data_IF_690157168621
#
_entry.id   IF_690157168621
#
_cell.length_a   1.000
_cell.length_b   1.000
_cell.length_c   1.000
_cell.angle_alpha   90.00
_cell.angle_beta   90.00
_cell.angle_gamma   90.00
#
_symmetry.space_group_name_H-M   'P 1'
#
loop_
_entity.id
_entity.type
_entity.pdbx_description
1 polymer ?
#
# COMPACT_ATOMS: atom_id res chain seq x y z
N UNK A 1 19.33 -17.32 -54.27
CA UNK A 1 17.86 -16.74 -53.42
C UNK A 1 18.33 -16.35 -52.11
N UNK A 2 18.07 -14.79 -52.16
CA UNK A 2 18.47 -13.89 -50.52
C UNK A 2 17.41 -14.45 -49.66
N UNK A 3 18.15 -15.33 -48.42
CA UNK A 3 17.14 -14.91 -47.61
C UNK A 3 17.19 -14.04 -46.83
N UNK A 4 15.82 -13.73 -46.58
CA UNK A 4 15.30 -12.56 -46.10
C UNK A 4 15.22 -12.58 -44.75
N UNK A 5 16.37 -12.06 -43.75
CA UNK A 5 16.45 -11.88 -42.29
C UNK A 5 15.26 -11.05 -41.22
N UNK A 6 14.26 -12.05 -41.25
CA UNK A 6 12.87 -10.93 -40.51
C UNK A 6 13.37 -10.00 -39.33
N UNK A 7 13.41 -8.51 -39.69
CA UNK A 7 14.04 -7.97 -38.26
C UNK A 7 13.19 -8.32 -36.76
N UNK A 8 13.52 -8.82 -35.90
CA UNK A 8 12.82 -8.95 -34.76
C UNK A 8 12.45 -7.25 -34.16
N UNK A 9 10.96 -6.60 -33.38
CA UNK A 9 11.51 -5.61 -33.06
C UNK A 9 12.13 -5.62 -31.75
N UNK A 10 13.32 -4.81 -31.88
CA UNK A 10 13.97 -4.17 -30.61
C UNK A 10 13.07 -4.38 -29.40
N UNK A 11 13.05 -4.74 -28.46
CA UNK A 11 12.25 -4.76 -27.50
C UNK A 11 12.74 -3.77 -26.44
N UNK A 12 12.12 -2.79 -26.50
CA UNK A 12 12.18 -1.29 -25.60
C UNK A 12 13.03 -1.48 -24.35
N UNK A 13 14.44 -1.42 -24.05
CA UNK A 13 14.23 -1.58 -22.32
C UNK A 13 13.88 -0.51 -21.85
N UNK A 14 12.58 -0.62 -21.27
CA UNK A 14 12.12 0.12 -20.33
C UNK A 14 12.70 0.63 -19.35
N UNK A 15 13.47 1.63 -19.30
CA UNK A 15 14.41 2.11 -17.63
C UNK A 15 12.93 1.75 -16.46
N UNK A 16 13.58 1.45 -15.80
CA UNK A 16 12.93 1.69 -14.57
C UNK A 16 12.63 2.92 -13.99
N UNK A 17 11.21 3.08 -13.90
CA UNK A 17 10.61 4.50 -13.68
C UNK A 17 11.10 4.99 -12.76
N UNK A 18 11.58 4.55 -11.83
CA UNK A 18 12.25 4.78 -10.00
C UNK A 18 13.21 6.07 -11.11
N UNK A 19 13.83 6.13 -11.91
CA UNK A 19 14.72 7.14 -12.43
C UNK A 19 14.37 8.72 -13.11
N UNK A 20 13.14 8.43 -13.02
CA UNK A 20 12.22 9.49 -13.69
C UNK A 20 12.35 10.98 -12.67
N UNK A 21 12.81 11.92 -13.07
CA UNK A 21 12.90 13.02 -12.32
C UNK A 21 11.63 13.65 -11.34
N UNK A 22 11.30 13.66 -10.33
CA UNK A 22 10.42 14.73 -9.97
C UNK A 22 9.25 15.77 -10.59
N UNK A 23 8.36 15.71 -11.00
CA UNK A 23 7.28 16.12 -11.54
C UNK A 23 6.82 17.77 -11.33
N UNK A 24 6.97 18.69 -11.78
CA UNK A 24 6.22 19.80 -11.33
C UNK A 24 5.07 19.47 -10.52
N UNK A 25 4.81 20.49 -9.53
CA UNK A 25 3.98 20.54 -8.12
C UNK A 25 2.17 20.83 -8.73
N UNK A 26 1.55 20.20 -8.72
CA UNK A 26 0.26 20.22 -8.91
C UNK A 26 -0.72 21.30 -8.01
N UNK A 27 -1.16 22.43 -8.57
CA UNK A 27 -1.69 23.38 -8.33
C UNK A 27 -3.06 22.89 -7.40
N UNK A 28 -3.55 24.05 -6.52
CA UNK A 28 -4.79 23.59 -5.44
C UNK A 28 -6.25 23.35 -6.46
N UNK A 29 -6.08 23.92 -7.37
CA UNK A 29 -7.62 23.11 -8.67
C UNK A 29 -7.62 21.74 -9.13
N UNK A 30 -5.96 21.69 -9.60
CA UNK A 30 -5.81 20.23 -9.88
C UNK A 30 -5.70 19.28 -9.19
N UNK A 31 -5.24 19.20 -7.50
CA UNK A 31 -5.74 18.37 -6.56
C UNK A 31 -6.96 18.32 -6.36
N UNK A 32 -7.91 18.83 -5.96
CA UNK A 32 -9.46 19.09 -6.37
C UNK A 32 -9.52 17.96 -7.23
N UNK A 33 -9.45 18.31 -8.56
CA UNK A 33 -9.78 17.95 -9.60
C UNK A 33 -9.64 16.34 -9.79
N UNK A 34 -8.42 16.19 -9.17
CA UNK A 34 -7.56 14.72 -9.45
C UNK A 34 -8.41 13.91 -8.09
N UNK A 35 -8.60 14.10 -7.23
CA UNK A 35 -9.15 13.43 -6.23
C UNK A 35 -10.78 13.38 -6.74
N UNK A 36 -11.42 14.23 -6.97
CA UNK A 36 -12.71 14.51 -7.48
C UNK A 36 -13.20 13.14 -8.85
N UNK A 37 -12.57 12.91 -9.52
CA UNK A 37 -12.57 11.98 -10.51
C UNK A 37 -11.63 10.59 -9.89
N UNK A 38 -10.87 10.55 -9.01
CA UNK A 38 -10.41 9.30 -8.71
C UNK A 38 -11.45 8.86 -7.54
N UNK A 39 -12.65 9.95 -6.93
CA UNK A 39 -13.42 9.35 -6.14
C UNK A 39 -15.12 8.96 -6.81
N UNK A 40 -15.07 9.17 -8.24
CA UNK A 40 -15.69 8.90 -9.19
C UNK A 40 -16.07 7.68 -9.69
N UNK A 41 -14.76 7.20 -10.13
CA UNK A 41 -14.17 5.90 -10.49
C UNK A 41 -13.71 4.77 -9.59
N UNK A 42 -13.31 5.22 -8.22
CA UNK A 42 -13.17 4.17 -7.62
C UNK A 42 -14.17 4.67 -6.26
N UNK A 43 -15.39 3.99 -6.78
CA UNK A 43 -16.34 4.00 -5.37
C UNK A 43 -16.21 3.61 -4.39
N UNK A 44 -15.55 2.35 -3.70
CA UNK A 44 -15.25 1.15 -2.41
C UNK A 44 -13.58 1.75 -2.15
N UNK A 45 -12.92 2.62 -2.00
CA UNK A 45 -11.66 2.49 -1.86
C UNK A 45 -11.44 1.84 -0.15
N UNK A 46 -11.30 0.80 -0.57
CA UNK A 46 -11.02 0.07 0.64
C UNK A 46 -10.14 -0.77 0.39
N UNK A 47 -9.08 -1.65 1.92
CA UNK A 47 -8.01 -2.54 1.62
C UNK A 47 -8.50 -3.67 0.73
N UNK A 48 -7.50 -4.22 0.54
CA UNK A 48 -7.70 -5.74 -0.63
C UNK A 48 -7.14 -7.07 -0.08
N UNK A 49 -7.11 -6.87 1.73
CA UNK A 49 -6.86 -7.22 2.71
C UNK A 49 -8.47 -7.53 3.12
N UNK A 50 -8.57 -9.28 3.21
CA UNK A 50 -9.73 -9.61 4.12
C UNK A 50 -9.31 -9.60 5.77
N UNK A 51 -10.41 -9.09 6.23
CA UNK A 51 -10.75 -8.93 7.76
C UNK A 51 -11.98 -8.50 8.45
N UNK A 52 -12.01 -9.04 9.79
CA UNK A 52 -13.31 -8.95 9.94
C UNK A 52 -13.04 -8.37 11.73
N UNK A 53 -11.74 -7.87 12.25
CA UNK A 53 -11.69 -7.53 13.29
C UNK A 53 -10.57 -6.08 13.30
N UNK A 54 -10.05 -5.39 13.99
CA UNK A 54 -9.12 -4.37 14.15
C UNK A 54 -7.86 -5.54 14.34
N UNK A 55 -7.56 -6.74 14.98
CA UNK A 55 -6.70 -7.35 15.30
C UNK A 55 -6.59 -8.61 13.99
N UNK A 56 -7.55 -8.70 13.48
CA UNK A 56 -7.12 -9.44 12.14
C UNK A 56 -6.62 -8.57 11.00
N UNK A 57 -6.71 -7.30 10.76
CA UNK A 57 -6.55 -6.31 10.06
C UNK A 57 -5.06 -6.34 10.76
N UNK A 58 -4.51 -6.36 11.82
CA UNK A 58 -3.32 -5.73 12.29
C UNK A 58 -2.23 -7.08 11.99
N UNK A 59 -2.44 -7.96 11.96
CA UNK A 59 -2.13 -9.04 11.39
C UNK A 59 -1.72 -9.85 9.82
N UNK A 60 -2.83 -9.30 9.42
CA UNK A 60 -2.51 -9.24 7.74
C UNK A 60 -2.25 -7.86 7.50
N UNK A 61 -1.52 -7.15 7.81
CA UNK A 61 -0.84 -5.80 7.53
C UNK A 61 0.93 -6.29 7.52
N UNK A 62 1.01 -6.72 9.10
CA UNK A 62 2.06 -7.27 9.25
C UNK A 62 2.22 -8.22 8.66
N UNK A 63 2.07 -9.40 8.17
CA UNK A 63 2.13 -10.20 7.05
C UNK A 63 2.18 -9.61 5.22
N UNK A 64 1.59 -8.70 5.16
CA UNK A 64 1.31 -8.72 3.64
C UNK A 64 2.82 -7.65 3.74
N UNK A 65 3.86 -7.45 4.78
CA UNK A 65 5.06 -6.74 4.66
C UNK A 65 6.00 -7.36 3.55
N UNK A 66 6.24 -7.40 2.14
CA UNK A 66 6.68 -8.06 1.11
C UNK A 66 6.35 -9.42 0.00
N UNK A 67 5.27 -9.02 0.69
CA UNK A 67 4.05 -10.06 0.11
C UNK A 67 2.98 -9.77 -0.51
N UNK A 68 2.04 -10.01 -1.37
CA UNK A 68 1.08 -9.57 -2.18
C UNK A 68 -0.33 -10.36 -1.47
N UNK A 69 -1.14 -8.92 -1.30
CA UNK A 69 -2.49 -9.44 -0.40
C UNK A 69 -3.08 -10.59 -0.93
N UNK A 70 -3.02 -11.32 -2.08
CA UNK A 70 -3.65 -12.44 -2.38
C UNK A 70 -2.84 -13.39 -1.40
N UNK A 71 -1.81 -13.43 -1.53
CA UNK A 71 -0.76 -14.17 -0.80
C UNK A 71 -1.12 -14.74 0.89
N UNK A 72 -1.46 -13.37 1.37
CA UNK A 72 -1.61 -12.90 2.85
C UNK A 72 -3.15 -13.38 3.16
N UNK A 73 -4.18 -13.14 2.06
CA UNK A 73 -6.03 -13.89 2.40
C UNK A 73 -5.59 -15.12 1.77
N UNK A 74 -5.35 -15.69 1.11
CA UNK A 74 -5.00 -17.70 1.25
C UNK A 74 -4.12 -18.04 2.77
N UNK A 75 -3.49 -17.47 3.22
CA UNK A 75 -2.82 -17.88 4.60
C UNK A 75 -4.04 -17.31 5.73
N UNK A 76 -4.25 -16.21 5.49
CA UNK A 76 -5.36 -15.34 6.62
C UNK A 76 -6.51 -16.35 6.72
N UNK A 77 -7.05 -16.42 5.46
CA UNK A 77 -8.59 -17.44 5.70
C UNK A 77 -8.51 -18.82 6.59
N UNK A 78 -7.30 -19.53 6.33
CA UNK A 78 -7.39 -20.55 6.70
C UNK A 78 -6.56 -20.39 8.37
N UNK A 79 -5.77 -18.83 8.55
CA UNK A 79 -5.52 -19.20 9.91
C UNK A 79 -6.37 -18.38 11.05
N UNK A 80 -7.48 -17.23 10.63
CA UNK A 80 -8.44 -17.00 11.26
C UNK A 80 -9.75 -17.75 11.30
N UNK A 81 -9.69 -19.09 10.82
CA UNK A 81 -10.89 -20.30 11.35
C UNK A 81 -10.50 -20.75 12.30
N UNK A 82 -9.21 -20.83 12.15
CA UNK A 82 -8.71 -21.75 13.97
C UNK A 82 -8.19 -20.68 14.76
N UNK A 83 -8.02 -19.66 14.99
CA UNK A 83 -7.39 -18.35 15.65
C UNK A 83 -7.02 -16.95 15.12
N UNK A 84 -8.01 -16.24 15.88
CA UNK A 84 -8.24 -14.71 14.90
C UNK A 84 -8.37 -13.87 16.88
N UNK A 85 -7.80 -14.65 17.49
CA UNK A 85 -7.53 -13.65 18.78
C UNK A 85 -6.35 -13.92 19.17
N UNK A 86 -5.97 -12.61 20.40
CA UNK A 86 -4.29 -12.51 20.60
C UNK A 86 -4.03 -13.75 21.29
N UNK A 87 -4.82 -14.16 21.80
CA UNK A 87 -4.75 -15.74 23.56
C UNK A 87 -4.84 -16.80 22.39
N UNK A 88 -5.63 -16.62 21.36
CA UNK A 88 -5.90 -17.89 20.50
C UNK A 88 -4.58 -18.21 19.24
N UNK A 89 -4.14 -17.16 18.94
CA UNK A 89 -2.57 -16.89 17.93
C UNK A 89 -1.66 -17.74 19.14
N UNK A 90 -1.69 -17.05 20.69
CA UNK A 90 -0.70 -17.66 21.78
C UNK A 90 -0.60 -19.31 21.74
N UNK A 91 -1.97 -19.64 22.01
CA UNK A 91 -2.64 -20.88 22.26
C UNK A 91 -2.04 -22.08 21.37
N UNK A 92 -2.26 -21.22 19.89
CA UNK A 92 -1.54 -22.17 18.59
C UNK A 92 -0.32 -22.28 18.59
N UNK A 93 0.55 -21.55 19.37
CA UNK A 93 2.18 -21.63 19.29
C UNK A 93 2.60 -21.62 17.98
N UNK A 94 3.99 -20.70 18.43
CA UNK A 94 5.14 -20.37 17.10
C UNK A 94 4.62 -21.64 16.07
N UNK A 95 5.60 -22.57 16.14
CA UNK A 95 5.11 -23.87 15.09
C UNK A 95 4.32 -24.07 14.38
N UNK A 96 3.17 -23.56 15.18
CA UNK A 96 2.19 -24.56 14.35
C UNK A 96 1.72 -22.82 13.47
N UNK A 97 1.66 -21.68 13.92
CA UNK A 97 1.57 -20.76 13.61
C UNK A 97 2.25 -20.65 11.95
N UNK A 98 3.58 -20.74 11.66
CA UNK A 98 4.39 -21.19 10.70
C UNK A 98 4.22 -21.75 9.68
N UNK A 99 3.04 -22.82 10.42
CA UNK A 99 2.39 -24.10 9.16
C UNK A 99 1.73 -22.75 8.18
N UNK A 100 0.97 -22.42 8.83
CA UNK A 100 -1.00 -21.79 8.27
C UNK A 100 0.24 -20.48 7.39
N UNK A 101 1.44 -19.79 7.78
CA UNK A 101 2.29 -18.55 7.08
C UNK A 101 2.93 -18.87 6.14
N UNK A 102 3.35 -20.09 6.15
CA UNK A 102 4.84 -20.72 5.37
C UNK A 102 4.87 -20.22 3.88
N UNK A 103 3.46 -20.23 3.12
CA UNK A 103 3.56 -19.13 1.92
C UNK A 103 3.90 -18.02 1.62
N UNK A 104 4.17 -17.41 2.98
CA UNK A 104 3.92 -15.85 2.69
C UNK A 104 5.98 -15.91 3.05
N UNK A 105 6.45 -15.13 2.49
CA UNK A 105 7.48 -14.63 2.62
C UNK A 105 8.36 -13.90 3.85
N UNK A 106 9.53 -14.27 4.26
CA UNK A 106 9.43 -13.80 5.81
C UNK A 106 9.26 -14.85 6.69
N UNK A 107 8.32 -15.61 6.56
CA UNK A 107 7.56 -16.16 7.66
C UNK A 107 7.83 -16.69 8.43
N UNK A 108 9.41 -16.70 8.82
CA UNK A 108 9.94 -17.35 10.65
C UNK A 108 10.03 -16.09 11.14
N UNK A 109 10.48 -14.99 10.70
CA UNK A 109 10.44 -13.56 11.73
C UNK A 109 9.04 -13.13 11.36
N UNK A 110 8.33 -13.40 10.69
CA UNK A 110 6.65 -13.02 10.93
C UNK A 110 5.95 -13.15 11.48
N UNK A 111 6.20 -14.70 12.07
CA UNK A 111 5.57 -15.56 12.77
C UNK A 111 6.28 -15.03 14.31
N UNK A 112 7.33 -15.36 14.43
CA UNK A 112 8.28 -14.37 15.88
C UNK A 112 7.42 -13.21 16.25
N UNK A 113 6.95 -12.13 15.10
CA UNK A 113 6.65 -10.87 15.38
C UNK A 113 5.49 -11.32 16.02
N UNK A 114 4.91 -11.59 14.69
CA UNK A 114 3.22 -11.93 15.33
C UNK A 114 2.86 -12.58 16.81
N UNK A 115 3.70 -13.55 17.55
CA UNK A 115 3.73 -13.99 18.80
C UNK A 115 4.19 -13.23 19.82
N UNK A 116 5.17 -12.42 19.15
CA UNK A 116 5.73 -11.06 20.35
C UNK A 116 4.32 -10.35 20.47
N UNK A 117 3.70 -9.70 19.27
CA UNK A 117 2.59 -8.60 19.17
C UNK A 117 1.72 -9.03 19.90
N UNK A 118 0.88 -10.23 20.15
CA UNK A 118 -0.32 -10.86 20.56
C UNK A 118 0.13 -10.48 22.39
N UNK A 119 1.62 -11.04 22.36
CA UNK A 119 2.11 -11.16 23.63
C UNK A 119 1.94 -9.90 24.54
N UNK A 120 2.37 -9.01 23.75
CA UNK A 120 2.46 -7.59 24.18
C UNK A 120 1.04 -6.41 24.43
N UNK A 121 0.28 -7.10 22.91
CA UNK A 121 -1.26 -7.20 23.34
C UNK A 121 -2.25 -7.11 24.81
N UNK A 122 -1.74 -8.49 25.25
CA UNK A 122 -2.85 -8.91 26.09
C UNK A 122 -2.07 -8.28 27.23
N UNK A 123 -0.66 -8.13 27.18
CA UNK A 123 -0.09 -7.67 28.96
C UNK A 123 -0.18 -6.35 29.07
N UNK A 124 -0.05 -5.44 27.71
CA UNK A 124 0.25 -3.49 27.92
C UNK A 124 -1.18 -3.60 27.25
N UNK A 125 -1.87 -3.87 26.80
CA UNK A 125 -2.96 -3.43 25.83
C UNK A 125 -4.58 -4.06 26.23
N UNK A 126 -4.82 -5.21 27.22
CA UNK A 126 -6.10 -5.39 27.45
C UNK A 126 -6.09 -6.29 26.36
N UNK A 127 -5.40 -6.65 25.48
CA UNK A 127 -6.08 -7.71 24.75
C UNK A 127 -6.49 -6.96 23.19
N UNK A 128 -6.23 -5.97 22.80
CA UNK A 128 -6.80 -4.64 21.87
C UNK A 128 -6.08 -3.98 21.43
N UNK A 129 -6.37 -3.97 20.46
CA UNK A 129 -5.22 -3.12 19.22
C UNK A 129 -5.26 -1.73 19.25
N UNK A 130 -4.02 -0.90 20.15
CA UNK A 130 -4.00 0.38 20.27
C UNK A 130 -4.20 1.28 19.31
N UNK A 131 -5.07 2.66 19.52
CA UNK A 131 -5.24 3.47 18.46
C UNK A 131 -4.59 4.41 18.48
N UNK A 132 -3.03 4.42 18.73
CA UNK A 132 -2.04 5.60 18.89
C UNK A 132 -1.19 5.06 17.89
N UNK A 133 -0.48 5.55 17.05
CA UNK A 133 0.94 5.27 16.33
C UNK A 133 1.90 5.09 17.23
N UNK A 134 2.18 5.59 17.70
CA UNK A 134 3.36 5.38 18.93
C UNK A 134 3.09 4.53 20.05
N UNK A 135 1.95 3.57 20.22
CA UNK A 135 1.54 2.40 21.21
C UNK A 135 1.99 1.45 19.44
N UNK A 136 1.17 1.44 18.76
CA UNK A 136 1.54 0.56 17.23
C UNK A 136 2.85 0.15 17.36
N UNK A 137 4.13 1.42 17.24
CA UNK A 137 5.28 1.34 16.34
C UNK A 137 6.20 0.65 17.91
N UNK A 138 5.23 0.22 18.66
CA UNK A 138 6.06 -0.48 19.92
C UNK A 138 6.11 -1.58 19.93
N UNK A 139 5.17 -1.81 18.83
CA UNK A 139 4.34 -3.66 18.71
C UNK A 139 5.65 -4.17 17.72
N UNK A 140 6.30 -5.20 18.05
CA UNK A 140 7.18 -6.13 17.19
C UNK A 140 7.30 -6.44 15.37
N UNK A 141 7.90 -5.95 14.78
CA UNK A 141 7.23 -6.15 13.23
C UNK A 141 6.57 -4.77 12.69
N UNK A 142 5.93 -3.94 13.24
CA UNK A 142 5.05 -2.82 13.65
C UNK A 142 6.08 -1.92 12.84
N UNK A 143 6.28 -1.28 11.99
CA UNK A 143 6.74 0.23 11.66
C UNK A 143 5.87 1.61 11.42
N UNK A 144 6.32 2.51 11.22
CA UNK A 144 4.85 3.79 10.86
C UNK A 144 4.35 3.10 10.17
N UNK A 145 4.57 2.95 9.00
CA UNK A 145 3.72 2.25 7.41
C UNK A 145 2.84 1.61 7.96
N UNK A 146 3.20 0.34 8.96
CA UNK A 146 1.68 -0.64 9.44
C UNK A 146 1.20 0.21 10.00
N UNK A 147 1.60 1.10 11.03
CA UNK A 147 0.57 1.97 11.99
C UNK A 147 0.08 2.71 11.54
N UNK A 148 -0.28 3.34 10.37
CA UNK A 148 -0.45 4.38 9.55
C UNK A 148 -1.39 3.35 8.83
N UNK A 149 -1.53 2.58 8.41
CA UNK A 149 -2.73 1.43 7.32
C UNK A 149 -3.46 1.19 8.70
N UNK A 150 -2.96 0.53 9.56
CA UNK A 150 -4.02 0.08 11.16
C UNK A 150 -4.58 1.57 11.33
N UNK A 151 -4.06 2.64 11.83
CA UNK A 151 -4.70 3.74 11.96
C UNK A 151 -6.09 4.57 10.90
N UNK A 152 -5.53 4.28 9.80
CA UNK A 152 -6.82 4.90 8.89
C UNK A 152 -7.85 4.10 8.64
N UNK A 153 -7.02 2.50 8.91
CA UNK A 153 -8.57 1.14 7.79
C UNK A 153 -9.16 1.18 9.13
N UNK A 154 -8.96 0.69 10.37
CA UNK A 154 -9.58 -0.19 11.22
C UNK A 154 -9.89 1.31 12.62
N UNK A 155 -9.46 2.16 12.13
CA UNK A 155 -9.88 3.45 13.38
C UNK A 155 -10.33 5.33 12.74
N UNK A 156 -10.32 4.83 11.05
CA UNK A 156 -11.09 6.42 10.72
C UNK A 156 -10.03 7.13 10.82
N UNK A 157 -8.58 7.16 10.92
CA UNK A 157 -7.69 8.16 11.21
C UNK A 157 -7.07 9.03 9.95
N UNK A 158 -7.12 10.33 9.58
CA UNK A 158 -6.65 10.73 8.68
C UNK A 158 -5.38 10.74 7.95
N UNK A 159 -4.46 9.48 8.67
CA UNK A 159 -2.98 9.27 8.65
C UNK A 159 -2.84 8.93 6.94
N UNK A 160 -1.34 9.48 6.30
CA UNK A 160 -1.09 8.85 5.14
C UNK A 160 -0.45 7.59 5.61
N UNK A 161 0.12 6.50 4.97
CA UNK A 161 0.53 5.36 4.83
C UNK A 161 1.42 6.02 3.70
N UNK A 162 2.83 5.28 3.13
CA UNK A 162 3.39 6.03 2.01
C UNK A 162 4.15 4.57 1.58
N UNK A 163 3.20 3.73 0.80
CA UNK A 163 4.11 2.23 -0.01
C UNK A 163 4.94 3.18 -1.32
N UNK A 164 5.51 2.26 -2.11
CA UNK A 164 5.99 1.60 -2.95
C UNK A 164 5.42 2.36 -4.56
N UNK A 165 3.97 2.24 -4.48
CA UNK A 165 2.77 2.53 -4.86
C UNK A 165 2.46 4.19 -4.89
N UNK A 166 2.13 4.88 -3.65
CA UNK A 166 2.25 5.85 -3.06
C UNK A 166 3.63 7.17 -3.53
N UNK A 167 4.00 6.42 -3.10
CA UNK A 167 5.86 7.57 -3.39
C UNK A 167 5.73 7.46 -4.44
N UNK A 168 5.57 6.50 -5.89
CA UNK A 168 5.50 6.52 -6.98
C UNK A 168 4.76 7.60 -7.65
N UNK A 169 3.36 7.12 -7.62
CA UNK A 169 2.20 8.23 -7.08
C UNK A 169 2.19 9.87 -7.34
N UNK A 170 2.76 9.77 -5.98
CA UNK A 170 3.33 11.05 -5.34
C UNK A 170 4.09 11.74 -6.52
N UNK A 171 5.29 11.28 -6.56
CA UNK A 171 5.81 12.26 -7.34
C UNK A 171 5.93 12.38 -9.03
N UNK A 172 5.24 11.22 -9.69
CA UNK A 172 4.86 11.26 -10.61
C UNK A 172 3.86 12.26 -10.92
N UNK A 173 2.68 12.53 -9.68
CA UNK A 173 1.65 13.10 -10.57
C UNK A 173 1.99 14.90 -10.35
N UNK A 174 3.00 14.71 -9.86
CA UNK A 174 3.31 15.93 -8.49
C UNK A 174 2.75 16.80 -7.68
N UNK A 175 1.56 15.42 -7.13
CA UNK A 175 0.80 15.69 -5.99
C UNK A 175 1.72 15.74 -4.86
N UNK A 176 3.06 15.17 -4.55
CA UNK A 176 3.48 15.02 -2.88
C UNK A 176 5.07 14.55 -4.00
N UNK A 177 5.59 15.72 -4.24
CA UNK A 177 6.95 15.40 -4.43
C UNK A 177 7.93 15.13 -3.33
N UNK A 178 8.99 14.21 -3.48
CA UNK A 178 10.05 14.47 -2.33
C UNK A 178 10.79 12.97 -2.41
N UNK A 179 12.34 13.59 -2.29
CA UNK A 179 12.92 12.31 -1.90
C UNK A 179 13.06 10.99 -1.22
N UNK A 180 12.61 11.64 0.10
CA UNK A 180 11.99 10.36 1.51
C UNK A 180 10.40 10.00 1.43
N UNK A 181 10.16 8.97 1.85
CA UNK A 181 9.21 8.42 2.69
C UNK A 181 8.23 9.68 3.35
N UNK A 182 9.14 10.14 4.31
CA UNK A 182 8.63 10.79 5.18
C UNK A 182 8.58 12.15 4.39
N UNK A 183 9.34 12.83 3.75
CA UNK A 183 8.82 13.94 2.74
C UNK A 183 7.63 13.64 1.96
N UNK A 184 7.12 12.78 1.47
CA UNK A 184 6.05 12.50 0.77
C UNK A 184 5.05 12.43 1.50
N UNK A 185 4.85 11.63 2.77
CA UNK A 185 3.61 11.64 3.92
C UNK A 185 3.45 12.81 4.22
N UNK A 186 4.67 13.93 4.65
CA UNK A 186 4.27 15.23 5.35
C UNK A 186 3.97 16.15 4.16
N UNK A 187 4.13 15.70 2.41
CA UNK A 187 3.69 16.59 1.90
C UNK A 187 2.06 16.11 1.43
N UNK A 188 2.00 15.11 1.40
CA UNK A 188 0.35 14.49 1.18
C UNK A 188 -0.32 15.06 2.15
N UNK A 189 -0.07 14.61 3.33
CA UNK A 189 -0.84 15.03 4.22
C UNK A 189 -1.14 16.69 4.32
N UNK A 190 -0.53 17.73 3.85
CA UNK A 190 -0.59 18.98 3.97
C UNK A 190 -1.04 19.12 2.56
N UNK A 191 -1.25 18.57 1.54
CA UNK A 191 -1.63 18.99 -0.16
C UNK A 191 -3.10 17.99 -0.45
N UNK A 192 -3.42 17.18 0.21
CA UNK A 192 -4.40 16.73 0.00
C UNK A 192 -6.08 17.21 0.60
N UNK A 193 -6.63 17.68 -0.08
CA UNK A 193 -7.59 18.37 0.43
C UNK A 193 -8.56 17.65 1.27
N UNK A 194 -9.03 18.07 2.53
CA UNK A 194 -9.23 17.85 3.57
C UNK A 194 -10.74 16.52 3.35
N UNK A 195 -11.49 17.23 2.68
CA UNK A 195 -12.75 16.07 2.23
C UNK A 195 -12.29 14.60 1.65
N UNK A 196 -11.04 14.27 1.08
CA UNK A 196 -10.76 13.27 0.41
C UNK A 196 -9.64 12.61 1.29
N UNK A 197 -9.04 13.61 3.02
CA UNK A 197 -7.91 12.68 3.46
C UNK A 197 -7.84 11.68 3.59
N UNK A 198 -9.13 11.28 4.44
CA UNK A 198 -9.56 9.61 4.74
C UNK A 198 -9.06 8.55 3.88
N UNK A 199 -9.51 8.76 2.59
CA UNK A 199 -10.11 8.08 1.16
C UNK A 199 -8.79 8.05 0.60
N UNK A 200 -7.75 9.31 0.64
CA UNK A 200 -6.98 9.41 -0.25
C UNK A 200 -5.66 7.93 -0.25
N UNK A 201 -5.60 7.47 1.27
CA UNK A 201 -4.46 6.32 1.03
C UNK A 201 -4.90 4.86 -0.41
N UNK A 202 -6.08 4.74 0.20
CA UNK A 202 -6.91 3.61 -0.48
C UNK A 202 -6.88 4.43 -2.42
N UNK A 203 -7.14 5.67 -2.48
CA UNK A 203 -7.57 6.13 -3.78
C UNK A 203 -5.88 6.38 -4.67
N UNK A 204 -5.27 6.48 -3.64
CA UNK A 204 -3.48 6.53 -4.30
C UNK A 204 -3.04 4.86 -4.46
N UNK A 205 -3.22 4.34 -3.75
CA UNK A 205 -2.97 2.58 -3.24
C UNK A 205 -3.45 2.25 -4.87
N UNK A 206 -4.51 1.94 -5.22
CA UNK A 206 -5.55 1.31 -5.99
C UNK A 206 -4.97 1.93 -7.41
N UNK A 207 -5.08 3.26 -7.16
CA UNK A 207 -4.96 3.78 -8.68
C UNK A 207 -3.18 3.63 -9.01
N UNK A 208 -2.12 3.57 -8.43
CA UNK A 208 -0.90 3.40 -8.32
C UNK A 208 -0.79 1.92 -8.58
N UNK A 209 -1.51 1.05 -7.83
CA UNK A 209 -1.51 -0.50 -8.59
C UNK A 209 -1.91 -0.66 -9.60
N UNK A 210 -3.11 -0.10 -10.34
CA UNK A 210 -4.12 -0.90 -11.35
C UNK A 210 -3.57 0.23 -12.67
N UNK A 211 -3.45 1.53 -12.12
CA UNK A 211 -3.23 2.40 -13.25
C UNK A 211 -1.27 2.97 -13.69
N UNK A 212 -1.05 3.77 -12.53
CA UNK A 212 0.03 4.09 -12.59
C UNK A 212 1.06 3.22 -12.02
N UNK A 213 0.94 2.20 -12.92
CA UNK A 213 1.90 1.15 -12.69
C UNK A 213 3.52 1.53 -12.89
N UNK A 214 4.89 0.31 -12.22
CA UNK A 214 6.06 1.12 -12.72
C UNK A 214 6.52 0.80 -13.83
N UNK A 215 6.03 -0.23 -14.56
CA UNK A 215 6.71 -0.34 -15.83
C UNK A 215 6.62 0.00 -16.49
N UNK A 216 4.63 -0.01 -16.94
CA UNK A 216 3.69 0.58 -18.42
C UNK A 216 2.27 1.12 -17.24
N UNK A 217 2.91 2.12 -17.09
CA UNK A 217 1.51 3.51 -16.91
C UNK A 217 0.34 2.87 -17.67
N UNK A 218 -0.73 2.78 -17.40
CA UNK A 218 -1.96 2.87 -18.88
C UNK A 218 -2.18 4.78 -18.92
N UNK A 219 -1.35 5.47 -18.64
CA UNK A 219 -0.99 6.64 -19.31
C UNK A 219 -2.58 6.91 -20.36
N UNK A 220 -2.52 6.44 -21.52
CA UNK A 220 -4.09 6.95 -22.37
C UNK A 220 -5.07 6.36 -21.89
N UNK A 221 -5.44 5.77 -20.85
CA UNK A 221 -6.77 5.31 -19.96
C UNK A 221 -6.94 5.62 -18.46
N UNK A 222 -5.64 6.81 -18.03
CA UNK A 222 -5.67 7.06 -17.04
C UNK A 222 -7.19 8.33 -16.34
N UNK A 223 -7.85 8.43 -15.46
CA UNK A 223 -8.80 8.88 -15.72
C UNK A 223 -8.16 10.44 -14.81
N UNK A 224 -6.93 10.44 -14.54
CA UNK A 224 -6.37 11.85 -14.01
C UNK A 224 -5.83 12.65 -14.94
N UNK A 225 -5.47 11.91 -16.37
CA UNK A 225 -4.67 12.19 -17.46
C UNK A 225 -4.02 13.61 -17.19
N UNK A 226 -5.57 14.33 -17.30
CA UNK A 226 -5.01 15.98 -17.55
C UNK A 226 -4.91 16.60 -16.19
N UNK A 227 -5.17 15.96 -14.95
CA UNK A 227 -4.18 16.81 -13.79
C UNK A 227 -3.24 16.36 -13.71
N UNK A 228 -2.44 15.05 -14.23
CA UNK A 228 -1.33 14.84 -13.68
C UNK A 228 -0.11 15.11 -14.44
N UNK A 229 1.25 15.92 -13.58
CA UNK A 229 1.96 16.31 -14.20
C UNK A 229 3.18 15.46 -14.58
N UNK A 230 3.14 14.14 -14.83
CA UNK A 230 3.98 13.43 -15.34
C UNK A 230 4.60 13.26 -16.89
N UNK A 231 5.60 13.83 -16.81
CA UNK A 231 6.42 14.25 -18.25
C UNK A 231 6.49 13.57 -19.15
N UNK A 232 6.72 12.02 -18.88
CA UNK A 232 6.01 11.28 -19.60
C UNK A 232 5.09 10.74 -20.08
N UNK A 233 4.11 11.42 -19.68
CA UNK A 233 2.47 11.15 -19.84
C UNK A 233 2.29 10.49 -21.21
N UNK A 234 2.61 11.57 -22.09
CA UNK A 234 1.91 11.06 -23.38
C UNK A 234 3.10 10.02 -24.21
N UNK A 235 4.24 9.78 -24.09
CA UNK A 235 4.98 8.96 -24.61
C UNK A 235 4.45 7.43 -24.29
N UNK A 236 3.56 7.35 -22.72
CA UNK A 236 2.59 6.24 -22.59
C UNK A 236 1.12 6.15 -22.82
N UNK A 237 0.74 7.47 -23.20
CA UNK A 237 -0.56 7.65 -23.92
C UNK A 237 -0.49 7.03 -25.41
N UNK A 238 0.38 7.24 -26.10
CA UNK A 238 0.70 6.62 -27.50
C UNK A 238 0.68 4.97 -27.71
N UNK A 239 0.95 4.54 -26.49
CA UNK A 239 1.52 2.83 -26.52
C UNK A 239 0.19 2.50 -25.90
#
# INVERSE_FOLDING_TARGET
MKTTTRNQPKKISISKTADTPASRPMNAEKRLAFFQKLAEHIKDPVTELNYSSEFELLIAVMLSAQATDKSVNIATEKLFAVANTPQAILDLGLDNLKKYISNIGLYNSKAANVIKTCQDLLTKHNGQVPQTRDELEMLAGVGRKTANVVLNTAFGKPVMAVDTHIFRVGNRTGLATGKTVLAVEKALLKRIPSQYLLDAHHYLILHGRYTCMARQPKCGSCVVYDECMFKDKEKWAEQ
#
